data_IF_600080709765
#
_entry.id   IF_600080709765
#
_cell.length_a   1.000
_cell.length_b   1.000
_cell.length_c   1.000
_cell.angle_alpha   90.00
_cell.angle_beta   90.00
_cell.angle_gamma   90.00
#
_symmetry.space_group_name_H-M   'P 1'
#
loop_
_entity.id
_entity.type
_entity.pdbx_description
1 polymer ?
#
# COMPACT_ATOMS: atom_id res chain seq x y z
N UNK A 1 34.96 10.59 -10.47
CA UNK A 1 33.70 10.79 -10.15
C UNK A 1 33.30 12.00 -9.08
N UNK A 2 34.73 12.63 -9.18
CA UNK A 2 34.45 13.81 -8.22
C UNK A 2 34.92 14.85 -9.00
N UNK A 3 35.25 14.75 -10.24
CA UNK A 3 35.65 16.05 -10.91
C UNK A 3 34.47 16.99 -11.43
N UNK A 4 32.98 16.32 -11.41
CA UNK A 4 32.26 16.83 -12.04
C UNK A 4 31.46 17.69 -10.83
N UNK A 5 31.42 17.73 -10.00
CA UNK A 5 31.12 18.19 -9.05
C UNK A 5 31.89 19.61 -8.32
N UNK A 6 32.88 19.95 -9.22
CA UNK A 6 33.93 21.10 -9.52
C UNK A 6 33.46 22.37 -10.66
N UNK A 7 32.85 21.32 -11.46
CA UNK A 7 32.93 22.24 -12.80
C UNK A 7 31.95 23.64 -13.29
N UNK A 8 32.65 24.29 -14.44
CA UNK A 8 31.77 25.77 -13.64
C UNK A 8 31.35 25.66 -15.52
N UNK A 9 30.03 25.76 -15.50
CA UNK A 9 29.39 25.71 -17.20
C UNK A 9 29.07 27.20 -17.32
N UNK A 10 29.31 27.89 -18.70
CA UNK A 10 28.90 29.04 -19.13
C UNK A 10 27.52 28.54 -20.20
N UNK A 11 26.21 29.13 -19.63
CA UNK A 11 25.25 29.05 -20.85
C UNK A 11 24.96 30.10 -21.05
N UNK A 12 23.60 30.39 -21.86
CA UNK A 12 23.18 31.41 -21.88
C UNK A 12 22.06 32.29 -20.67
N UNK A 13 22.59 32.09 -19.70
CA UNK A 13 21.98 32.26 -18.68
C UNK A 13 22.72 33.21 -18.06
N UNK A 14 24.20 33.08 -18.91
CA UNK A 14 25.37 33.39 -17.38
C UNK A 14 25.94 31.80 -17.12
N UNK A 15 27.29 32.09 -16.48
CA UNK A 15 27.70 30.58 -15.05
C UNK A 15 27.22 30.23 -14.31
N UNK A 16 27.05 29.04 -14.39
CA UNK A 16 26.48 27.98 -12.95
C UNK A 16 27.66 27.42 -12.21
N UNK A 17 27.30 27.17 -11.05
CA UNK A 17 27.97 25.84 -10.27
C UNK A 17 27.55 25.19 -9.68
N UNK A 18 27.69 23.91 -9.91
CA UNK A 18 26.93 22.86 -8.73
C UNK A 18 27.53 22.88 -7.55
N UNK A 19 27.58 22.36 -6.62
CA UNK A 19 28.03 21.39 -5.06
C UNK A 19 27.21 20.52 -4.76
N UNK A 20 27.97 19.24 -5.08
CA UNK A 20 27.10 18.36 -4.35
C UNK A 20 26.18 17.90 -5.02
N UNK A 21 26.04 17.94 -6.12
CA UNK A 21 24.25 18.31 -7.28
C UNK A 21 23.61 19.13 -6.82
N UNK A 22 23.52 20.37 -6.00
CA UNK A 22 23.12 20.88 -5.94
C UNK A 22 23.37 22.38 -6.60
N UNK A 23 22.41 23.21 -7.66
CA UNK A 23 22.60 24.46 -7.99
C UNK A 23 22.88 25.57 -7.08
N UNK A 24 23.85 26.03 -7.32
CA UNK A 24 24.28 27.18 -6.15
C UNK A 24 23.28 28.43 -7.18
N UNK A 25 22.49 29.33 -6.15
CA UNK A 25 21.54 29.85 -6.45
C UNK A 25 22.47 31.31 -7.23
N UNK A 26 21.87 31.52 -7.94
CA UNK A 26 22.14 32.52 -9.04
C UNK A 26 21.88 34.05 -9.10
N UNK A 27 23.06 35.24 -9.15
CA UNK A 27 22.63 36.56 -8.57
C UNK A 27 21.78 36.15 -10.16
N UNK A 28 20.59 37.46 -9.92
CA UNK A 28 19.98 37.43 -11.26
C UNK A 28 20.07 39.16 -11.14
N UNK A 29 20.06 39.34 -12.52
CA UNK A 29 20.16 41.33 -13.27
C UNK A 29 18.77 41.54 -13.04
N UNK A 30 18.38 42.65 -12.16
CA UNK A 30 16.92 43.69 -12.22
C UNK A 30 17.20 44.64 -12.91
N UNK A 31 16.51 44.51 -14.23
CA UNK A 31 15.89 45.42 -15.29
C UNK A 31 15.15 46.31 -15.20
N UNK A 32 15.10 47.80 -14.50
CA UNK A 32 13.81 48.47 -14.79
C UNK A 32 13.46 48.91 -16.14
N UNK A 33 12.32 48.75 -16.53
CA UNK A 33 11.92 48.92 -18.22
C UNK A 33 11.03 49.92 -18.43
N UNK A 34 10.51 50.93 -16.92
CA UNK A 34 9.88 51.90 -17.72
C UNK A 34 10.45 53.18 -18.10
N UNK A 35 11.94 52.79 -18.04
CA UNK A 35 12.37 54.58 -18.01
C UNK A 35 14.13 54.31 -18.86
N UNK A 36 14.35 53.35 -20.03
CA UNK A 36 15.64 53.41 -20.44
C UNK A 36 15.98 52.08 -19.47
N UNK A 37 16.49 51.32 -20.50
CA UNK A 37 17.06 50.27 -19.74
C UNK A 37 18.08 50.42 -18.64
N UNK A 38 18.04 50.48 -17.37
CA UNK A 38 18.75 50.55 -16.58
C UNK A 38 18.71 49.64 -15.18
N UNK A 39 20.24 48.62 -14.96
CA UNK A 39 20.86 47.96 -14.64
C UNK A 39 20.34 48.56 -13.08
N UNK A 40 19.64 48.14 -12.20
CA UNK A 40 19.35 48.78 -10.80
C UNK A 40 20.18 47.84 -9.91
N UNK A 41 21.18 46.80 -10.35
CA UNK A 41 21.80 45.80 -9.56
C UNK A 41 22.06 44.49 -9.14
N UNK A 42 22.43 43.74 -9.01
CA UNK A 42 22.83 42.29 -9.22
C UNK A 42 22.80 41.57 -7.69
N UNK A 43 21.63 41.41 -7.37
CA UNK A 43 21.72 40.65 -5.96
C UNK A 43 20.69 39.12 -6.22
N UNK A 44 20.83 38.10 -5.10
CA UNK A 44 20.80 37.06 -4.91
C UNK A 44 19.30 37.20 -4.10
N UNK A 45 18.59 36.46 -5.45
CA UNK A 45 17.02 36.99 -4.67
C UNK A 45 16.82 36.14 -3.27
N UNK A 46 16.57 36.40 -2.35
CA UNK A 46 16.39 35.74 -1.00
C UNK A 46 15.32 34.61 -0.87
N UNK A 47 15.65 33.62 -0.70
CA UNK A 47 14.40 32.84 -0.71
C UNK A 47 13.64 33.30 0.02
N UNK A 48 12.01 32.94 -0.68
CA UNK A 48 10.92 33.74 -0.02
C UNK A 48 10.52 35.06 0.04
N UNK A 49 11.05 35.95 -1.19
CA UNK A 49 11.11 37.32 -1.87
C UNK A 49 9.65 37.19 -2.53
N UNK A 50 9.39 35.92 -3.53
CA UNK A 50 8.04 36.34 -4.04
C UNK A 50 6.69 36.02 -3.24
N UNK A 51 7.56 34.99 -2.18
CA UNK A 51 5.94 34.77 -0.77
C UNK A 51 5.66 35.69 0.12
N UNK A 52 6.77 36.90 0.40
CA UNK A 52 6.13 37.95 0.90
C UNK A 52 5.27 38.73 1.27
N UNK A 53 4.34 38.86 1.93
CA UNK A 53 3.26 39.32 2.07
C UNK A 53 1.79 38.89 1.49
N UNK A 54 2.18 37.51 0.72
CA UNK A 54 1.14 36.31 -0.03
C UNK A 54 0.39 35.49 0.42
N UNK A 55 -0.32 35.55 0.98
CA UNK A 55 -1.27 33.97 1.59
C UNK A 55 -1.37 33.36 0.41
N UNK A 56 -1.27 31.84 0.73
CA UNK A 56 -1.03 30.95 -0.32
C UNK A 56 -2.72 30.31 -0.20
N UNK A 57 -3.08 30.33 -1.40
CA UNK A 57 -4.60 29.35 -0.76
C UNK A 57 -3.86 28.05 -1.60
N UNK A 58 -4.44 27.02 -0.43
CA UNK A 58 -3.88 25.49 -1.02
C UNK A 58 -5.09 24.79 -0.62
N UNK A 59 -5.15 24.01 -2.01
CA UNK A 59 -6.46 23.22 -1.97
C UNK A 59 -6.55 22.16 -1.40
N UNK A 60 -7.36 21.60 -0.55
CA UNK A 60 -7.28 20.18 -0.15
C UNK A 60 -8.79 19.75 -1.03
N UNK A 61 -8.41 17.83 -1.05
CA UNK A 61 -9.73 17.20 -1.29
C UNK A 61 -9.95 17.18 -0.28
N UNK A 62 -11.69 16.31 -0.21
CA UNK A 62 -12.08 15.76 0.95
C UNK A 62 -12.62 14.06 0.42
N UNK A 63 -12.44 13.25 1.17
CA UNK A 63 -12.67 11.97 0.78
C UNK A 63 -13.11 11.68 2.33
N UNK A 64 -14.44 10.80 2.03
CA UNK A 64 -15.02 9.79 2.79
C UNK A 64 -14.71 8.66 3.11
N UNK A 65 -13.59 8.22 2.41
CA UNK A 65 -13.17 6.90 2.75
C UNK A 65 -11.42 6.32 3.66
N UNK A 66 -10.65 7.83 3.40
CA UNK A 66 -9.44 7.46 4.28
C UNK A 66 -9.18 8.99 4.84
N UNK A 67 -10.01 9.22 6.04
CA UNK A 67 -9.88 10.22 6.78
C UNK A 67 -8.70 10.67 7.48
N UNK A 68 -7.63 9.42 7.58
CA UNK A 68 -6.25 9.21 7.78
C UNK A 68 -5.70 10.17 7.24
N UNK A 69 -5.61 10.15 5.83
CA UNK A 69 -4.61 11.03 5.17
C UNK A 69 -5.23 12.59 4.57
N UNK A 70 -6.19 12.69 5.22
CA UNK A 70 -6.93 14.04 4.76
C UNK A 70 -8.34 13.86 5.48
N UNK A 71 -8.32 15.00 6.52
CA UNK A 71 -9.58 15.09 7.28
C UNK A 71 -10.18 16.52 7.13
N UNK A 72 -10.89 16.93 6.50
CA UNK A 72 -12.25 18.33 7.19
C UNK A 72 -12.57 18.60 7.59
N UNK A 73 -12.43 18.89 9.10
CA UNK A 73 -13.67 19.42 10.08
C UNK A 73 -14.42 20.96 10.21
N UNK A 74 -15.17 20.58 9.89
CA UNK A 74 -15.82 22.19 10.26
C UNK A 74 -16.94 22.63 11.13
N UNK A 75 -16.43 23.58 12.06
CA UNK A 75 -16.93 23.73 13.42
C UNK A 75 -18.09 24.58 13.27
N UNK A 76 -19.43 23.63 13.23
CA UNK A 76 -20.73 24.29 13.37
C UNK A 76 -20.92 25.70 14.20
N UNK A 77 -20.39 26.02 14.96
CA UNK A 77 -20.43 27.41 16.06
C UNK A 77 -19.81 28.54 15.28
N UNK A 78 -18.15 28.37 14.98
CA UNK A 78 -17.34 29.19 14.29
C UNK A 78 -17.50 29.34 13.10
N UNK A 79 -17.84 28.60 12.52
CA UNK A 79 -17.89 28.32 10.76
C UNK A 79 -15.74 28.10 10.26
N UNK A 80 -15.07 27.80 11.09
CA UNK A 80 -13.73 27.30 10.92
C UNK A 80 -13.28 26.23 10.69
N UNK A 81 -12.64 26.48 9.94
CA UNK A 81 -12.25 24.89 8.80
C UNK A 81 -10.76 24.37 8.94
N UNK A 82 -10.86 23.39 10.25
CA UNK A 82 -9.19 22.85 10.32
C UNK A 82 -9.44 21.48 9.26
N UNK A 83 -8.09 21.29 8.80
CA UNK A 83 -7.78 20.45 8.39
C UNK A 83 -6.77 19.42 8.87
N UNK A 84 -6.56 18.78 9.44
CA UNK A 84 -5.82 17.28 9.13
C UNK A 84 -5.87 16.14 8.64
N UNK A 85 -4.83 15.23 9.09
CA UNK A 85 -4.34 13.88 8.20
C UNK A 85 -2.71 14.16 8.11
N UNK A 86 -2.58 12.91 7.56
CA UNK A 86 -0.83 12.48 7.19
C UNK A 86 -0.66 13.53 6.10
N UNK A 87 -1.27 13.95 5.74
CA UNK A 87 -0.80 14.85 3.88
C UNK A 87 -0.81 15.89 4.79
N UNK A 88 -1.88 16.86 5.42
CA UNK A 88 -1.86 17.90 6.14
C UNK A 88 -0.53 18.18 6.85
N UNK A 89 -0.53 17.07 7.76
CA UNK A 89 0.83 17.46 8.71
C UNK A 89 2.18 17.31 7.85
N UNK A 90 2.48 16.81 6.77
CA UNK A 90 3.71 16.80 6.72
C UNK A 90 3.78 18.12 5.41
N UNK A 91 2.99 18.81 4.83
CA UNK A 91 2.81 19.77 4.54
C UNK A 91 3.21 21.29 5.66
N UNK A 92 2.47 20.79 6.46
CA UNK A 92 2.59 21.52 7.59
C UNK A 92 4.27 21.74 8.39
N UNK A 93 4.65 20.55 8.64
CA UNK A 93 5.98 20.55 8.98
C UNK A 93 7.26 20.85 7.81
N UNK A 94 6.57 20.42 6.52
CA UNK A 94 7.91 20.97 5.47
C UNK A 94 7.99 22.32 5.01
N UNK A 95 6.25 23.41 5.60
CA UNK A 95 6.32 24.96 5.78
C UNK A 95 7.32 25.22 6.33
N UNK A 96 7.37 24.89 7.84
CA UNK A 96 7.73 24.94 8.94
C UNK A 96 9.48 24.93 9.05
N UNK A 97 9.70 23.75 8.30
CA UNK A 97 11.21 23.67 7.81
C UNK A 97 11.96 24.53 6.69
N UNK A 98 11.03 25.64 6.78
CA UNK A 98 11.91 26.31 5.54
C UNK A 98 12.60 27.83 6.55
N UNK A 99 13.57 28.08 5.94
CA UNK A 99 14.46 29.38 6.52
C UNK A 99 13.05 30.63 6.39
N UNK A 100 12.27 30.50 6.25
CA UNK A 100 11.28 31.92 5.60
C UNK A 100 9.57 31.50 5.73
N UNK A 101 9.07 32.43 6.73
CA UNK A 101 7.88 32.15 6.83
C UNK A 101 7.03 31.86 5.99
N UNK A 102 5.99 31.34 5.39
CA UNK A 102 5.05 31.26 4.69
C UNK A 102 3.72 31.03 5.27
N UNK A 103 3.35 32.18 4.86
CA UNK A 103 1.79 32.45 5.18
C UNK A 103 0.63 31.33 4.39
N UNK A 104 0.16 30.63 4.59
CA UNK A 104 -0.80 30.08 4.01
C UNK A 104 -2.60 29.63 4.62
N UNK A 105 -3.21 29.33 3.68
CA UNK A 105 -4.68 28.86 4.25
C UNK A 105 -4.90 27.48 3.40
N UNK A 106 -5.75 26.60 4.08
CA UNK A 106 -6.27 25.50 3.79
C UNK A 106 -7.74 25.68 2.97
N UNK A 107 -7.99 25.67 2.08
CA UNK A 107 -9.39 25.64 1.16
C UNK A 107 -9.81 24.45 0.95
N UNK A 108 -10.56 23.95 1.72
CA UNK A 108 -11.45 22.38 1.25
C UNK A 108 -12.03 22.33 0.07
N UNK A 109 -11.71 21.72 -1.06
CA UNK A 109 -12.73 21.69 -2.34
C UNK A 109 -14.04 20.95 -2.44
N UNK A 110 -15.09 21.48 -1.36
CA UNK A 110 -16.10 20.91 -1.28
C UNK A 110 -17.60 21.62 -1.51
N UNK A 111 -18.14 21.13 -2.25
CA UNK A 111 -19.97 21.70 -2.20
C UNK A 111 -20.34 22.43 -1.00
N UNK A 112 -21.91 22.93 -1.22
CA UNK A 112 -22.43 23.34 0.32
C UNK A 112 -22.75 22.29 1.30
N UNK A 113 -22.95 21.00 0.21
CA UNK A 113 -23.25 19.96 1.13
C UNK A 113 -22.38 19.26 1.41
N UNK A 114 -20.76 19.55 1.53
CA UNK A 114 -19.97 19.21 2.48
C UNK A 114 -19.20 17.78 1.33
N UNK A 115 -19.55 17.66 0.34
CA UNK A 115 -19.11 16.77 -0.55
C UNK A 115 -17.87 16.88 -1.02
N UNK A 116 -17.10 16.52 -1.55
CA UNK A 116 -15.97 16.99 -2.74
C UNK A 116 -16.60 18.22 -4.23
N UNK A 117 -16.03 18.83 -3.99
CA UNK A 117 -16.33 20.02 -5.60
C UNK A 117 -16.38 19.58 -6.85
N UNK A 118 -15.79 18.36 -7.27
CA UNK A 118 -15.79 17.32 -8.10
C UNK A 118 -15.21 16.45 -8.33
N UNK A 119 -14.07 16.38 -9.04
CA UNK A 119 -12.79 15.79 -9.02
C UNK A 119 -11.72 15.89 -9.08
N UNK A 120 -10.66 14.94 -8.22
CA UNK A 120 -8.79 15.43 -8.73
C UNK A 120 -8.49 16.29 -9.83
N UNK A 121 -9.37 15.67 -10.98
CA UNK A 121 -8.87 16.60 -12.34
C UNK A 121 -9.34 17.66 -11.87
N UNK A 122 -10.75 18.35 -11.53
CA UNK A 122 -10.83 19.50 -11.54
C UNK A 122 -10.52 20.10 -10.41
N UNK A 123 -9.74 19.57 -9.31
CA UNK A 123 -9.22 20.22 -8.19
C UNK A 123 -7.82 20.46 -8.66
N UNK A 124 -6.96 20.27 -9.51
CA UNK A 124 -5.67 20.41 -10.22
C UNK A 124 -5.85 21.51 -11.39
N UNK A 125 -7.27 21.31 -11.77
CA UNK A 125 -7.64 22.12 -13.16
C UNK A 125 -7.84 23.82 -12.55
N UNK A 126 -7.93 23.84 -10.88
CA UNK A 126 -8.17 25.09 -10.52
C UNK A 126 -6.81 25.39 -9.99
N UNK A 127 -5.72 24.91 -10.01
CA UNK A 127 -4.43 25.05 -10.04
C UNK A 127 -4.17 25.76 -10.96
N UNK A 128 -4.16 25.35 -12.03
CA UNK A 128 -3.45 25.57 -13.27
C UNK A 128 -4.45 27.15 -13.90
N UNK A 129 -5.69 27.11 -12.94
CA UNK A 129 -6.95 28.57 -13.91
C UNK A 129 -6.23 29.13 -12.87
N UNK A 130 -5.22 29.13 -11.63
CA UNK A 130 -5.04 30.17 -10.98
C UNK A 130 -5.89 30.52 -9.21
N UNK A 131 -6.78 29.38 -9.30
CA UNK A 131 -7.78 29.36 -8.31
C UNK A 131 -7.32 29.22 -6.66
N UNK A 132 -6.50 28.27 -7.04
CA UNK A 132 -5.54 27.58 -5.86
C UNK A 132 -4.45 27.88 -6.20
N UNK A 133 -3.13 27.91 -5.23
CA UNK A 133 -1.41 28.34 -5.49
C UNK A 133 -1.06 26.79 -5.58
N UNK A 134 -1.86 25.51 -4.55
CA UNK A 134 -1.48 24.11 -4.45
C UNK A 134 -2.25 23.53 -3.99
N UNK A 135 -1.81 22.16 -4.23
CA UNK A 135 -2.85 20.95 -4.07
C UNK A 135 -2.48 20.01 -2.83
N UNK A 136 -2.96 19.56 -1.81
CA UNK A 136 -2.13 19.10 -0.88
C UNK A 136 -3.40 18.11 -0.23
N UNK A 137 -3.03 16.71 -0.31
CA UNK A 137 -3.96 15.69 -0.24
C UNK A 137 -3.10 14.42 -0.70
N UNK A 138 -4.04 13.11 -1.40
CA UNK A 138 -3.62 12.13 -1.66
C UNK A 138 -3.80 11.90 -3.10
N UNK A 139 -3.33 12.85 -3.49
CA UNK A 139 -3.19 13.49 -4.86
C UNK A 139 -2.19 12.17 -5.70
N UNK A 140 -3.01 11.28 -6.49
CA UNK A 140 -1.42 10.42 -7.55
C UNK A 140 -1.11 11.60 -8.41
N UNK A 141 0.37 11.26 -8.66
CA UNK A 141 1.43 11.76 -9.69
C UNK A 141 1.11 10.81 -11.00
N UNK A 142 0.19 11.69 -11.96
CA UNK A 142 -0.26 10.73 -13.51
C UNK A 142 0.82 11.72 -14.26
N UNK A 143 1.43 11.21 -15.17
CA UNK A 143 1.60 11.53 -17.04
C UNK A 143 0.39 12.43 -17.28
N UNK A 144 -0.50 12.16 -17.27
CA UNK A 144 -1.24 13.08 -17.78
C UNK A 144 -1.71 14.19 -17.32
N UNK A 145 -1.38 14.54 -16.24
CA UNK A 145 -1.50 15.82 -15.14
C UNK A 145 -0.84 16.89 -15.34
N UNK A 146 0.65 16.21 -15.66
CA UNK A 146 2.02 17.41 -15.99
C UNK A 146 1.75 18.13 -16.72
N UNK A 147 1.07 18.55 -17.65
CA UNK A 147 0.79 19.56 -18.48
C UNK A 147 -0.11 20.41 -17.87
N UNK A 148 -0.31 20.40 -16.62
CA UNK A 148 -1.17 21.14 -16.10
C UNK A 148 -0.59 21.71 -14.62
N UNK A 149 0.13 21.25 -14.26
CA UNK A 149 0.72 21.51 -13.04
C UNK A 149 2.24 20.99 -12.64
N UNK A 150 2.76 20.93 -12.07
CA UNK A 150 4.32 20.48 -11.38
C UNK A 150 3.87 19.76 -10.12
N UNK A 151 4.85 18.80 -9.82
CA UNK A 151 4.08 17.96 -9.03
C UNK A 151 5.92 18.15 -7.92
N UNK A 152 5.57 17.76 -6.15
CA UNK A 152 6.70 17.88 -5.78
C UNK A 152 7.16 16.50 -5.41
N UNK A 153 8.38 15.43 -5.19
CA UNK A 153 8.92 14.83 -4.99
C UNK A 153 7.55 13.60 -4.53
N UNK A 154 7.30 12.57 -4.28
CA UNK A 154 6.39 11.75 -3.53
C UNK A 154 6.80 11.50 -2.04
N UNK A 155 6.08 11.54 -0.96
CA UNK A 155 6.37 11.56 0.74
C UNK A 155 5.51 10.42 0.81
N UNK A 156 5.02 9.26 -0.06
CA UNK A 156 4.46 7.91 0.07
C UNK A 156 4.68 7.07 -0.93
N UNK A 157 5.38 5.90 -0.65
CA UNK A 157 5.30 5.00 -1.67
C UNK A 157 4.29 4.56 -1.73
N UNK A 158 2.84 4.80 -3.04
CA UNK A 158 1.73 4.03 -2.79
C UNK A 158 1.95 2.89 -3.55
N UNK A 159 2.33 1.85 -3.48
CA UNK A 159 2.58 0.43 -3.89
C UNK A 159 1.36 0.09 -4.25
N UNK A 160 1.22 -0.45 -5.38
CA UNK A 160 -0.24 -1.09 -5.78
C UNK A 160 0.02 -2.56 -5.56
N UNK A 161 -1.25 -2.67 -4.23
CA UNK A 161 -1.60 -4.10 -3.18
C UNK A 161 -2.78 -4.51 -4.11
N UNK A 162 -3.28 -6.40 -3.99
CA UNK A 162 -4.09 -6.93 -4.37
C UNK A 162 -4.77 -7.69 -2.79
N UNK A 163 -6.14 -7.09 -2.30
CA UNK A 163 -6.30 -7.76 -1.32
C UNK A 163 -7.10 -8.96 -1.42
N UNK A 164 -6.35 -9.59 -1.15
CA UNK A 164 -7.29 -11.14 -1.19
C UNK A 164 -7.84 -11.84 -0.23
N UNK A 165 -8.85 -12.22 -0.61
CA UNK A 165 -9.79 -12.64 0.99
C UNK A 165 -9.19 -13.80 1.30
N UNK A 166 -8.97 -13.32 2.72
CA UNK A 166 -8.87 -14.96 3.35
C UNK A 166 -9.31 -16.06 3.00
N UNK A 167 -9.09 -17.22 2.47
CA UNK A 167 -9.92 -18.63 1.85
C UNK A 167 -9.86 -19.31 3.42
N UNK A 168 -10.78 -18.87 4.45
CA UNK A 168 -10.89 -20.41 5.64
C UNK A 168 -11.75 -20.94 5.83
N UNK A 169 -10.99 -22.34 4.78
CA UNK A 169 -12.01 -23.35 4.94
C UNK A 169 -10.59 -24.48 4.40
N UNK A 170 -10.25 -24.69 5.76
CA UNK A 170 -8.83 -26.20 5.80
C UNK A 170 -10.51 -27.09 6.28
N UNK A 171 -11.26 -27.89 5.19
CA UNK A 171 -11.74 -28.73 5.87
C UNK A 171 -10.88 -30.21 6.19
N UNK A 172 -11.51 -31.28 6.46
CA UNK A 172 -10.45 -32.15 6.62
C UNK A 172 -10.66 -33.29 5.51
N UNK A 173 -11.68 -33.33 4.49
CA UNK A 173 -12.33 -33.40 3.12
C UNK A 173 -11.26 -32.73 1.88
N UNK A 174 -10.06 -32.39 2.43
CA UNK A 174 -9.27 -31.63 1.08
C UNK A 174 -7.87 -32.84 1.30
N UNK A 175 -8.07 -33.47 2.39
CA UNK A 175 -7.14 -34.90 2.09
C UNK A 175 -7.64 -35.95 0.85
N UNK A 176 -9.00 -36.06 0.61
CA UNK A 176 -9.41 -37.07 -0.52
C UNK A 176 -9.61 -36.76 -1.64
N UNK A 177 -9.47 -35.17 -2.03
CA UNK A 177 -9.49 -34.65 -2.91
C UNK A 177 -8.52 -34.58 -4.06
N UNK A 178 -7.15 -34.85 -3.51
CA UNK A 178 -6.18 -34.86 -5.17
C UNK A 178 -6.05 -36.58 -5.70
N UNK A 179 -7.07 -37.14 -5.22
CA UNK A 179 -7.09 -38.89 -5.44
C UNK A 179 -8.23 -38.80 -6.45
N UNK A 180 -8.42 -39.14 -7.37
CA UNK A 180 -9.52 -39.71 -8.50
C UNK A 180 -10.26 -40.75 -8.01
N UNK A 181 -12.15 -40.87 -7.99
CA UNK A 181 -12.69 -41.96 -7.68
C UNK A 181 -12.63 -43.04 -8.45
N UNK A 182 -11.65 -43.01 -9.76
CA UNK A 182 -11.04 -44.20 -10.37
C UNK A 182 -10.27 -44.81 -9.92
N UNK A 183 -9.35 -44.28 -8.76
CA UNK A 183 -8.07 -44.32 -8.00
C UNK A 183 -8.63 -44.92 -6.70
N UNK A 184 -9.37 -44.51 -5.92
CA UNK A 184 -10.16 -45.12 -5.06
C UNK A 184 -10.61 -46.60 -5.17
N UNK A 185 -11.49 -46.47 -6.45
CA UNK A 185 -12.36 -47.63 -6.50
C UNK A 185 -11.14 -48.73 -6.72
N UNK A 186 -10.22 -48.46 -7.38
CA UNK A 186 -8.97 -49.33 -8.13
C UNK A 186 -7.94 -49.98 -6.85
N UNK A 187 -7.77 -49.17 -5.90
CA UNK A 187 -7.29 -49.43 -4.67
C UNK A 187 -8.41 -50.29 -3.89
N UNK A 188 -9.20 -49.94 -3.44
CA UNK A 188 -10.51 -50.68 -3.05
C UNK A 188 -10.15 -52.25 -3.48
N UNK A 189 -10.56 -52.37 -4.74
CA UNK A 189 -10.68 -53.36 -5.60
C UNK A 189 -9.38 -54.64 -5.00
N UNK A 190 -8.34 -53.44 -5.62
CA UNK A 190 -6.45 -54.34 -5.08
C UNK A 190 -6.85 -54.86 -3.69
N UNK A 191 -7.74 -54.34 -2.48
CA UNK A 191 -7.35 -55.25 -1.08
C UNK A 191 -8.04 -55.75 -0.94
N UNK A 192 -9.39 -56.33 -1.81
CA UNK A 192 -10.61 -57.35 -1.83
C UNK A 192 -9.85 -58.40 -2.87
N UNK A 193 -8.71 -57.91 -3.91
CA UNK A 193 -8.58 -58.90 -4.13
C UNK A 193 -7.23 -59.92 -3.69
N UNK A 194 -6.57 -58.82 -3.11
CA UNK A 194 -5.46 -59.26 -2.02
C UNK A 194 -5.69 -60.30 -0.85
N UNK A 195 -7.02 -59.81 -0.38
CA UNK A 195 -7.81 -60.94 0.53
C UNK A 195 -8.02 -62.16 -0.09
N UNK A 196 -8.64 -62.19 -1.57
CA UNK A 196 -9.15 -63.20 -2.08
C UNK A 196 -7.84 -64.03 -2.44
N UNK A 197 -6.78 -63.54 -2.66
CA UNK A 197 -5.74 -64.68 -2.94
C UNK A 197 -5.44 -64.89 -1.76
N UNK A 198 -4.58 -64.51 -0.65
CA UNK A 198 -4.54 -64.40 0.87
C UNK A 198 -5.67 -66.32 1.13
N UNK A 199 -6.98 -65.46 1.14
CA UNK A 199 -7.48 -66.42 1.40
C UNK A 199 -7.39 -67.75 0.40
N UNK A 200 -7.73 -68.05 -0.23
CA UNK A 200 -7.05 -68.72 -1.31
C UNK A 200 -6.37 -69.62 -0.92
N UNK A 201 -5.06 -69.23 -0.82
CA UNK A 201 -3.76 -69.81 -0.42
C UNK A 201 -3.59 -70.29 0.94
N UNK A 202 -4.41 -69.98 1.59
CA UNK A 202 -4.08 -69.93 3.37
C UNK A 202 -5.48 -71.57 3.39
N UNK A 203 -6.18 -71.34 2.70
CA UNK A 203 -7.43 -72.93 2.34
C UNK A 203 -6.47 -74.18 1.80
N UNK A 204 -5.61 -73.29 0.79
CA UNK A 204 -4.94 -74.50 0.27
C UNK A 204 -4.03 -75.07 0.80
N UNK A 205 -3.38 -74.99 1.54
CA UNK A 205 -2.24 -74.89 2.38
C UNK A 205 -2.42 -75.67 3.94
N UNK A 206 -3.97 -75.30 4.35
CA UNK A 206 -4.19 -75.55 6.13
C UNK A 206 -5.63 -76.05 6.21
N UNK A 207 -5.47 -77.46 6.18
CA UNK A 207 -6.61 -78.30 6.32
C UNK A 207 -7.45 -78.46 7.26
N UNK A 208 -6.96 -77.05 8.31
CA UNK A 208 -7.51 -76.97 9.63
C UNK A 208 -8.63 -75.70 9.36
N UNK A 209 -8.86 -74.99 7.83
CA UNK A 209 -9.38 -74.26 7.64
C UNK A 209 -10.27 -74.38 6.33
N UNK A 210 -10.95 -75.75 6.40
CA UNK A 210 -11.82 -76.57 5.50
C UNK A 210 -13.16 -76.50 6.11
N UNK A 211 -13.46 -76.19 7.33
CA UNK A 211 -14.90 -75.33 8.50
C UNK A 211 -15.16 -74.04 7.82
N UNK A 212 -16.32 -74.10 8.09
CA UNK A 212 -17.62 -73.54 7.94
C UNK A 212 -16.63 -71.84 8.44
N UNK A 213 -17.00 -70.53 8.34
CA UNK A 213 -16.45 -69.67 8.57
C UNK A 213 -17.08 -68.77 9.98
N UNK A 214 -18.19 -69.37 10.15
CA UNK A 214 -18.53 -69.35 11.46
C UNK A 214 -18.63 -70.01 12.90
N UNK A 215 -17.49 -70.62 12.73
CA UNK A 215 -16.80 -71.67 13.68
C UNK A 215 -15.44 -71.11 13.96
N UNK A 216 -15.03 -70.54 13.86
CA UNK A 216 -13.43 -69.79 13.87
C UNK A 216 -14.09 -68.29 14.91
N UNK A 217 -14.95 -67.73 14.98
CA UNK A 217 -15.25 -66.67 15.80
C UNK A 217 -15.03 -67.28 17.19
N UNK A 218 -15.39 -68.10 17.83
CA UNK A 218 -15.59 -68.94 19.02
C UNK A 218 -14.30 -68.90 20.11
N UNK A 219 -12.90 -69.09 19.10
CA UNK A 219 -11.95 -69.86 19.89
C UNK A 219 -11.40 -68.28 20.35
N UNK A 220 -11.68 -67.01 19.92
CA UNK A 220 -10.57 -65.73 19.99
C UNK A 220 -11.56 -65.39 21.18
N UNK A 221 -12.24 -65.86 21.87
CA UNK A 221 -13.18 -65.39 22.76
C UNK A 221 -12.97 -66.63 24.28
N UNK A 222 -12.02 -66.91 24.14
CA UNK A 222 -11.72 -68.38 25.12
C UNK A 222 -10.22 -68.56 25.43
N UNK A 223 -9.54 -67.16 25.00
CA UNK A 223 -8.07 -67.00 25.85
C UNK A 223 -8.30 -66.05 26.53
N UNK A 224 -9.05 -65.71 27.89
CA UNK A 224 -9.23 -65.65 29.23
C UNK A 224 -7.85 -66.00 30.29
N UNK A 225 -6.95 -65.32 30.54
CA UNK A 225 -6.03 -65.49 31.13
C UNK A 225 -6.22 -65.66 32.75
N UNK A 226 -6.15 -67.10 32.81
CA UNK A 226 -6.06 -67.10 34.53
C UNK A 226 -4.68 -67.08 35.81
N UNK A 227 -4.17 -65.67 35.88
CA UNK A 227 -3.61 -65.56 36.69
C UNK A 227 -4.30 -65.81 37.83
N UNK A 228 -4.17 -66.82 38.66
CA UNK A 228 -3.83 -66.98 40.24
C UNK A 228 -3.03 -66.17 41.03
N UNK A 229 -3.14 -65.27 42.06
CA UNK A 229 -2.01 -65.19 42.86
C UNK A 229 -2.28 -65.51 44.28
N UNK A 230 -1.63 -66.42 44.74
CA UNK A 230 -1.52 -66.64 46.24
C UNK A 230 -0.51 -65.87 47.20
N UNK A 231 -0.92 -65.23 48.36
CA UNK A 231 -0.28 -65.44 49.36
C UNK A 231 -0.69 -63.98 50.14
N UNK A 232 -1.08 -63.82 51.12
CA UNK A 232 -0.42 -63.92 52.68
C UNK A 232 -0.77 -64.25 54.06
N UNK A 233 -0.35 -65.15 54.73
CA UNK A 233 -0.48 -65.73 56.11
C UNK A 233 -1.70 -66.79 56.38
#
# INVERSE_FOLDING_TARGET
MNEMLRSRFQGLSGAFRLTDGRLIQKEFEIVNVFRGERTIGTKAIPKGLFLHGKKLRIAVPVNIGFQELIRVIRDPRTNETTVTGFCADVFKEAAKSLDYEVDYEFIPFVYDNGRMAGTYVDLIYGVYHKKFDAVVGDTTILASRFPFVDFTQPFTDLGIGVIVPKINKISVWIFPEPLSADLWITTAASFIFTGIVVWLMEHSINDEFQGSPSEQIGTLSKLEPSYGTHSQL
#
